data_IF_520774060720
#
_entry.id   IF_520774060720
#
_cell.length_a   1.000
_cell.length_b   1.000
_cell.length_c   1.000
_cell.angle_alpha   90.00
_cell.angle_beta   90.00
_cell.angle_gamma   90.00
#
_symmetry.space_group_name_H-M   'P 1'
#
loop_
_entity.id
_entity.type
_entity.pdbx_description
1 polymer ?
#
# COMPACT_ATOMS: atom_id res chain seq x y z
N UNK A 1 -5.14 -8.11 15.03
CA UNK A 1 -4.68 -7.78 13.63
C UNK A 1 -5.77 -7.22 12.72
N UNK A 2 -5.39 -6.65 12.03
CA UNK A 2 -6.07 -5.41 11.25
C UNK A 2 -5.58 -5.57 9.73
N UNK A 3 -6.47 -5.41 8.61
CA UNK A 3 -5.98 -5.67 7.59
C UNK A 3 -6.66 -4.92 6.49
N UNK A 4 -6.18 -4.00 5.22
CA UNK A 4 -6.93 -3.45 4.74
C UNK A 4 -6.44 -3.97 2.87
N UNK A 5 -7.12 -4.04 2.10
CA UNK A 5 -6.80 -3.98 0.42
C UNK A 5 -6.97 -2.96 -0.20
N UNK A 6 -6.17 -2.36 -0.67
CA UNK A 6 -6.10 -1.50 -1.68
C UNK A 6 -6.03 -1.35 -2.85
N UNK A 7 -6.78 -0.78 -3.90
CA UNK A 7 -6.37 -1.08 -5.97
C UNK A 7 -5.83 0.22 -5.94
N UNK A 8 -4.77 0.41 -6.74
CA UNK A 8 -3.51 1.19 -7.38
C UNK A 8 -4.43 1.06 -8.23
N UNK A 9 -3.36 2.33 -8.98
CA UNK A 9 -3.84 3.16 -10.64
C UNK A 9 -3.56 1.99 -11.26
N UNK A 10 -2.39 1.91 -10.91
CA UNK A 10 -0.84 1.16 -12.33
C UNK A 10 -0.52 0.46 -11.37
N UNK A 11 0.56 -0.63 -12.12
CA UNK A 11 1.26 -1.62 -11.47
C UNK A 11 2.54 -1.10 -10.62
N UNK A 12 3.02 -0.05 -11.36
CA UNK A 12 4.35 0.39 -10.76
C UNK A 12 3.58 1.15 -9.55
N UNK A 13 2.72 1.43 -9.42
CA UNK A 13 1.89 2.32 -7.84
C UNK A 13 2.34 1.14 -6.90
N UNK A 14 1.22 -0.30 -7.13
CA UNK A 14 1.54 -1.13 -6.75
C UNK A 14 2.71 -2.02 -5.92
N UNK A 15 3.47 -1.80 -7.02
CA UNK A 15 5.07 -2.01 -6.57
C UNK A 15 6.02 -1.44 -5.28
N UNK A 16 5.74 0.03 -6.03
CA UNK A 16 6.41 1.19 -4.89
C UNK A 16 5.45 1.09 -3.30
N UNK A 17 4.07 0.36 -3.53
CA UNK A 17 3.73 0.56 -2.18
C UNK A 17 4.51 -0.65 -1.32
N UNK A 18 4.69 -1.58 -1.77
CA UNK A 18 5.44 -2.66 -0.72
C UNK A 18 6.66 -2.82 -0.31
N UNK A 19 7.46 -1.45 -0.92
CA UNK A 19 8.60 -0.42 0.05
C UNK A 19 7.99 0.02 1.47
N UNK A 20 7.00 0.15 1.68
CA UNK A 20 5.95 0.20 3.37
C UNK A 20 6.27 -1.00 4.02
N UNK A 21 6.59 -1.03 5.35
CA UNK A 21 6.55 -2.24 6.41
C UNK A 21 4.88 -3.15 6.15
N UNK A 22 4.70 -4.15 5.96
CA UNK A 22 3.67 -4.48 6.22
C UNK A 22 2.68 -4.32 5.33
N UNK A 23 3.13 -4.45 4.02
CA UNK A 23 2.45 -4.29 2.77
C UNK A 23 3.26 -5.10 1.81
N UNK A 24 1.75 -5.92 1.20
CA UNK A 24 1.99 -7.49 0.12
C UNK A 24 1.31 -6.87 -0.92
N UNK A 25 2.03 -7.47 -1.94
CA UNK A 25 1.31 -7.14 -3.62
C UNK A 25 0.27 -8.32 -3.34
N UNK A 26 -0.69 -8.15 -3.61
CA UNK A 26 -1.78 -9.44 -3.63
C UNK A 26 -2.02 -9.89 -4.84
N UNK A 27 -2.37 -8.53 -5.86
CA UNK A 27 -2.47 -8.87 -7.51
C UNK A 27 -1.96 -7.51 -8.19
N UNK A 28 -1.66 -7.76 -9.77
CA UNK A 28 -1.16 -6.77 -10.79
C UNK A 28 -1.18 -5.08 -9.98
N UNK A 29 -2.29 -4.87 -9.58
CA UNK A 29 -2.36 -3.67 -9.21
C UNK A 29 -2.80 -3.88 -7.78
N UNK A 30 -3.40 -4.69 -7.38
CA UNK A 30 -3.96 -4.67 -5.37
C UNK A 30 -2.70 -4.83 -4.54
N UNK A 31 -2.62 -4.22 -3.71
CA UNK A 31 -1.68 -4.81 -2.17
C UNK A 31 -2.68 -4.52 -0.49
N UNK A 32 -1.95 -5.66 -0.26
CA UNK A 32 -2.73 -5.45 1.42
C UNK A 32 -1.64 -4.80 2.15
N UNK A 33 -2.54 -4.50 3.43
CA UNK A 33 -1.46 -4.01 4.44
C UNK A 33 -2.16 -5.04 5.88
N UNK A 34 -1.34 -5.10 6.35
CA UNK A 34 -1.33 -6.08 7.77
C UNK A 34 -0.29 -5.46 8.91
N UNK A 35 -1.59 -5.27 10.06
CA UNK A 35 -1.24 -4.73 10.93
C UNK A 35 -2.03 -4.88 12.42
N UNK A 36 -1.27 -4.91 13.84
CA UNK A 36 -1.53 -5.50 14.87
C UNK A 36 -2.79 -5.30 15.38
N UNK A 37 -2.99 -3.49 15.07
CA UNK A 37 -4.08 -2.93 15.04
C UNK A 37 -4.93 -2.00 14.21
N UNK A 38 -5.81 -1.43 14.46
CA UNK A 38 -6.20 -0.23 12.79
C UNK A 38 -5.45 0.91 12.96
N UNK A 39 -4.49 1.39 14.01
CA UNK A 39 -3.62 2.69 13.91
C UNK A 39 -2.03 2.31 12.99
N UNK A 40 -1.80 1.10 13.35
CA UNK A 40 -0.82 0.74 12.42
C UNK A 40 -1.06 0.59 11.26
N UNK A 41 -2.20 -0.02 10.66
CA UNK A 41 -3.12 -0.01 9.37
C UNK A 41 -2.86 1.21 8.65
N UNK A 42 -4.08 2.24 9.17
CA UNK A 42 -3.93 3.60 9.31
C UNK A 42 -2.52 4.61 8.85
N UNK A 43 -1.40 4.41 9.84
CA UNK A 43 -0.20 4.36 9.23
C UNK A 43 0.96 4.17 7.99
N UNK A 44 0.61 3.07 7.77
CA UNK A 44 0.78 2.67 6.56
C UNK A 44 0.14 2.80 5.38
N UNK A 45 -0.98 2.69 5.52
CA UNK A 45 -2.10 3.53 4.54
C UNK A 45 -1.85 4.97 4.10
N UNK A 46 -1.64 5.67 4.75
CA UNK A 46 -0.53 7.24 4.81
C UNK A 46 0.57 7.11 4.07
N UNK A 47 1.11 6.38 4.43
CA UNK A 47 2.69 6.14 4.02
C UNK A 47 2.29 5.75 2.52
N UNK A 48 1.84 4.75 1.86
CA UNK A 48 1.70 4.19 0.70
C UNK A 48 0.88 5.19 -0.23
N UNK A 49 0.14 5.87 0.52
CA UNK A 49 -0.05 7.55 -0.34
C UNK A 49 0.48 8.26 -0.77
N UNK A 50 1.51 8.55 0.35
CA UNK A 50 2.61 9.21 0.34
C UNK A 50 3.53 9.22 -0.78
N UNK A 51 4.04 7.80 -0.92
CA UNK A 51 4.81 7.06 -1.96
C UNK A 51 4.58 6.78 -3.14
N UNK A 52 3.68 6.46 -3.17
CA UNK A 52 3.03 6.01 -4.58
C UNK A 52 2.19 7.67 -5.67
N UNK A 53 2.45 8.34 -4.92
CA UNK A 53 1.66 9.93 -5.38
C UNK A 53 2.96 10.15 -6.27
N UNK A 54 4.20 9.93 -6.75
CA UNK A 54 5.31 10.23 -7.25
C UNK A 54 5.45 9.21 -8.16
N UNK A 55 4.66 7.63 -8.34
CA UNK A 55 5.10 6.92 -9.48
C UNK A 55 4.07 6.78 -10.18
N UNK A 56 2.94 7.36 -9.98
CA UNK A 56 1.51 7.83 -11.18
C UNK A 56 2.10 9.02 -11.89
N UNK A 57 3.09 9.65 -12.48
CA UNK A 57 3.19 11.06 -12.82
C UNK A 57 4.13 10.33 -14.23
N UNK A 58 4.39 9.06 -14.66
CA UNK A 58 5.36 8.85 -15.96
C UNK A 58 4.51 9.08 -17.40
#
# INVERSE_FOLDING_TARGET
>A
PATLELEMQTADMADVATWVGGVERIADRSVRIVGQDLLAVFTAFVAVNYITRQAGGR
#
